data_IF_166799690286
#
_entry.id   IF_166799690286
#
_cell.length_a   1.000
_cell.length_b   1.000
_cell.length_c   1.000
_cell.angle_alpha   90.00
_cell.angle_beta   90.00
_cell.angle_gamma   90.00
#
_symmetry.space_group_name_H-M   'P 1'
#
loop_
_entity.id
_entity.type
_entity.pdbx_description
1 polymer ?
#
# COMPACT_ATOMS: atom_id res chain seq x y z
N UNK A 1 3.72 4.60 -14.96
CA UNK A 1 4.41 4.82 -13.77
C UNK A 1 3.28 4.38 -12.22
N UNK A 2 3.46 4.22 -11.55
CA UNK A 2 2.25 3.74 -10.62
C UNK A 2 2.52 5.64 -9.97
N UNK A 3 1.70 6.23 -9.70
CA UNK A 3 1.27 7.73 -9.38
C UNK A 3 2.05 7.43 -7.78
N UNK A 4 2.95 8.53 -7.50
CA UNK A 4 3.59 7.89 -5.89
C UNK A 4 2.82 9.40 -5.54
N UNK A 5 2.14 8.54 -4.29
CA UNK A 5 1.84 9.64 -3.22
C UNK A 5 2.63 10.51 -2.82
N UNK A 6 2.06 11.53 -3.00
CA UNK A 6 3.01 13.44 -2.55
C UNK A 6 2.91 12.87 -1.14
N UNK A 7 3.94 13.42 -0.39
CA UNK A 7 4.29 13.93 0.79
C UNK A 7 2.51 14.33 1.51
N UNK A 8 2.21 15.57 0.85
CA UNK A 8 0.95 16.70 1.19
C UNK A 8 -0.68 15.68 0.83
N UNK A 9 -0.57 14.26 -0.02
CA UNK A 9 -1.70 13.46 -0.25
C UNK A 9 -1.41 12.90 0.85
N UNK A 10 -0.37 12.22 1.52
CA UNK A 10 -0.01 11.75 2.63
C UNK A 10 -0.65 11.89 3.87
N UNK A 11 -0.57 13.32 3.79
CA UNK A 11 -0.63 14.16 5.18
C UNK A 11 -2.32 14.63 5.16
N UNK A 12 -3.11 14.66 3.72
CA UNK A 12 -4.27 15.29 3.93
C UNK A 12 -4.97 14.00 4.27
N UNK A 13 -4.81 12.58 3.78
CA UNK A 13 -4.95 11.52 4.49
C UNK A 13 -5.35 11.04 5.71
N UNK A 14 -4.30 11.31 6.56
CA UNK A 14 -3.83 11.16 7.49
C UNK A 14 -5.00 12.26 8.31
N UNK A 15 -5.33 13.38 7.63
CA UNK A 15 -5.66 14.40 8.62
C UNK A 15 -7.42 13.62 8.81
N UNK A 16 -7.56 13.22 7.31
CA UNK A 16 -9.15 12.85 7.14
C UNK A 16 -9.01 11.80 8.23
N UNK A 17 -8.37 10.74 8.19
CA UNK A 17 -8.43 9.60 8.95
C UNK A 17 -8.56 9.95 10.83
N UNK A 18 -8.27 11.10 11.17
CA UNK A 18 -8.20 11.54 12.58
C UNK A 18 -9.59 12.66 12.48
N UNK A 19 -9.79 12.74 11.19
CA UNK A 19 -11.35 13.61 11.37
C UNK A 19 -12.35 12.68 12.12
N UNK A 20 -12.49 11.69 11.07
CA UNK A 20 -13.60 10.60 10.85
C UNK A 20 -13.48 10.12 12.56
N UNK A 21 -12.28 9.93 13.59
CA UNK A 21 -12.14 9.19 14.72
C UNK A 21 -12.38 10.38 15.73
N UNK A 22 -11.86 11.32 15.47
CA UNK A 22 -12.64 12.79 16.28
C UNK A 22 -14.59 12.70 16.06
N UNK A 23 -14.74 12.53 14.77
CA UNK A 23 -16.09 12.56 14.61
C UNK A 23 -17.38 11.26 15.23
N UNK A 24 -16.50 10.01 15.69
CA UNK A 24 -16.72 8.59 16.38
C UNK A 24 -16.63 9.04 17.77
N UNK A 25 -15.53 9.76 18.06
CA UNK A 25 -15.39 10.21 19.18
C UNK A 25 -16.53 11.30 20.28
N UNK A 26 -16.97 12.39 19.42
CA UNK A 26 -17.61 13.25 19.56
C UNK A 26 -19.27 13.36 18.80
N UNK A 27 -19.72 11.93 18.56
CA UNK A 27 -21.00 11.23 17.75
C UNK A 27 -22.06 11.60 18.64
N UNK A 28 -23.38 12.93 18.97
CA UNK A 28 -24.30 13.15 19.56
C UNK A 28 -25.30 12.38 19.16
N UNK A 29 -25.09 11.78 18.07
CA UNK A 29 -26.42 10.58 17.30
C UNK A 29 -25.78 9.37 17.06
N UNK A 30 -26.80 8.61 16.72
CA UNK A 30 -26.72 7.57 16.04
C UNK A 30 -26.30 7.22 14.91
N UNK A 31 -26.85 8.03 13.52
CA UNK A 31 -26.62 8.56 12.96
C UNK A 31 -25.10 9.32 12.14
N UNK A 32 -24.87 9.82 13.14
CA UNK A 32 -23.11 10.61 13.07
C UNK A 32 -22.50 9.20 13.74
N UNK A 33 -22.64 8.34 14.79
CA UNK A 33 -21.68 7.43 14.72
C UNK A 33 -21.68 6.46 13.91
N UNK A 34 -23.07 6.25 13.16
CA UNK A 34 -22.74 5.09 12.18
C UNK A 34 -22.13 5.63 10.87
N UNK A 35 -22.00 6.81 10.49
CA UNK A 35 -21.98 7.62 9.32
C UNK A 35 -20.19 7.19 9.83
N UNK A 36 -19.90 7.89 10.44
CA UNK A 36 -18.14 8.44 10.42
C UNK A 36 -17.64 6.89 11.16
N UNK A 37 -18.41 5.70 11.73
CA UNK A 37 -17.81 4.11 11.64
C UNK A 37 -17.66 3.72 10.38
N UNK A 38 -18.63 3.94 9.28
CA UNK A 38 -18.32 3.43 7.55
C UNK A 38 -17.64 4.17 7.09
N UNK A 39 -17.49 5.77 7.34
CA UNK A 39 -16.56 6.43 6.68
C UNK A 39 -14.55 5.64 6.83
N UNK A 40 -15.06 5.44 8.56
CA UNK A 40 -13.43 5.06 8.76
C UNK A 40 -13.04 3.66 8.19
N UNK A 41 -14.18 2.66 8.59
CA UNK A 41 -14.02 1.58 7.99
C UNK A 41 -13.79 1.56 6.42
N UNK A 42 -14.28 2.65 5.50
CA UNK A 42 -13.95 2.35 4.12
C UNK A 42 -12.20 3.29 3.76
N UNK A 43 -12.04 4.01 4.37
CA UNK A 43 -10.65 4.30 4.31
C UNK A 43 -9.71 3.78 4.83
N UNK A 44 -10.02 2.75 6.01
CA UNK A 44 -8.95 1.38 6.39
C UNK A 44 -9.29 0.30 4.66
N UNK A 45 -10.24 0.07 4.60
CA UNK A 45 -10.13 -0.93 3.59
C UNK A 45 -9.18 -0.39 2.16
N UNK A 46 -9.32 1.01 1.48
CA UNK A 46 -8.28 1.54 0.90
C UNK A 46 -7.16 1.31 1.31
N UNK A 47 -6.79 1.75 2.42
CA UNK A 47 -5.40 2.02 2.75
C UNK A 47 -5.01 0.43 2.62
N UNK A 48 -5.57 -0.55 3.08
CA UNK A 48 -5.17 -1.80 3.32
C UNK A 48 -4.81 -2.45 1.55
N UNK A 49 -5.64 -2.13 0.59
CA UNK A 49 -5.81 -2.52 -0.59
C UNK A 49 -4.48 -2.14 -0.80
N UNK A 50 -4.68 -0.82 -1.09
CA UNK A 50 -2.70 -0.27 -1.41
C UNK A 50 -1.44 -0.58 -1.02
N UNK A 51 -1.70 -0.96 0.08
CA UNK A 51 -0.67 -1.40 0.85
C UNK A 51 -0.47 -3.20 0.21
N UNK A 52 -1.84 -3.64 -0.02
CA UNK A 52 -1.36 -5.25 -0.75
C UNK A 52 -0.90 -4.71 -2.07
N UNK A 53 -1.39 -3.72 -2.66
CA UNK A 53 -0.59 -3.71 -4.31
C UNK A 53 1.00 -3.65 -4.11
N UNK A 54 1.37 -2.70 -2.91
CA UNK A 54 2.64 -2.04 -3.27
C UNK A 54 3.27 -3.58 -3.16
N UNK A 55 3.27 -4.31 -2.15
CA UNK A 55 4.28 -5.55 -1.62
C UNK A 55 3.71 -6.17 -3.05
N UNK A 56 2.18 -6.53 -3.48
CA UNK A 56 2.48 -7.39 -4.95
C UNK A 56 3.52 -7.25 -5.74
N UNK A 57 4.06 -5.30 -6.14
CA UNK A 57 4.61 -4.80 -7.13
C UNK A 57 6.06 -5.19 -6.94
N UNK A 58 6.35 -5.22 -5.45
CA UNK A 58 7.79 -5.28 -5.11
C UNK A 58 8.50 -6.79 -4.96
N UNK A 59 7.16 -7.72 -4.17
CA UNK A 59 7.76 -8.84 -5.17
C UNK A 59 7.40 -9.11 -6.63
N UNK A 60 6.92 -8.96 -7.41
CA UNK A 60 6.68 -9.24 -8.86
C UNK A 60 9.11 -8.26 -9.19
N UNK A 61 8.95 -7.04 -8.46
CA UNK A 61 10.62 -6.47 -8.84
C UNK A 61 11.56 -7.56 -8.49
N UNK A 62 11.30 -8.14 -7.12
CA UNK A 62 12.51 -9.30 -6.57
C UNK A 62 12.65 -10.37 -7.39
N UNK A 63 11.29 -10.76 -8.10
CA UNK A 63 11.16 -11.91 -8.64
C UNK A 63 11.88 -11.92 -10.09
N UNK A 64 12.08 -10.47 -10.38
CA UNK A 64 12.30 -10.00 -11.77
C UNK A 64 13.87 -10.47 -11.44
N UNK A 65 14.79 -9.65 -10.64
CA UNK A 65 15.86 -9.46 -10.37
C UNK A 65 16.26 -11.10 -9.99
N UNK A 66 15.50 -11.57 -8.95
CA UNK A 66 15.71 -13.11 -9.16
C UNK A 66 15.95 -14.38 -10.27
N UNK A 67 15.60 -13.67 -11.07
CA UNK A 67 15.28 -14.31 -12.86
C UNK A 67 16.67 -13.98 -13.18
N UNK A 68 17.01 -12.51 -13.51
CA UNK A 68 17.81 -12.07 -14.39
C UNK A 68 19.25 -12.61 -13.68
N UNK A 69 19.41 -12.85 -11.90
CA UNK A 69 20.85 -13.14 -11.47
C UNK A 69 20.84 -14.33 -12.00
N UNK A 70 19.48 -15.22 -11.58
CA UNK A 70 19.56 -16.62 -12.37
C UNK A 70 20.50 -17.02 -13.66
N UNK A 71 20.05 -15.97 -14.26
CA UNK A 71 19.98 -16.21 -16.02
C UNK A 71 21.93 -15.94 -16.15
N UNK A 72 22.33 -14.58 -15.16
CA UNK A 72 23.41 -14.37 -15.67
C UNK A 72 24.61 -15.54 -14.72
N UNK A 73 24.30 -16.25 -13.69
CA UNK A 73 25.22 -17.07 -13.16
C UNK A 73 24.74 -18.60 -14.07
N UNK A 74 24.12 -18.57 -14.65
CA UNK A 74 24.21 -20.19 -15.31
C UNK A 74 25.08 -19.61 -16.35
N UNK A 75 24.93 -18.63 -16.95
CA UNK A 75 25.65 -17.91 -18.42
C UNK A 75 27.29 -17.62 -18.09
N UNK A 76 27.44 -17.70 -16.59
CA UNK A 76 28.56 -17.77 -16.14
C UNK A 76 29.19 -18.98 -16.01
N UNK A 77 28.60 -19.83 -15.88
CA UNK A 77 29.55 -21.15 -15.35
C UNK A 77 29.39 -22.21 -16.24
N UNK A 78 28.56 -22.34 -17.46
CA UNK A 78 28.93 -22.48 -19.07
C UNK A 78 30.09 -22.01 -19.71
N UNK A 79 30.75 -20.84 -18.91
CA UNK A 79 32.22 -20.43 -19.64
C UNK A 79 33.08 -20.88 -19.41
N UNK A 80 33.44 -21.39 -17.50
CA UNK A 80 34.34 -22.21 -16.71
C UNK A 80 34.59 -23.20 -17.24
N UNK A 81 34.04 -23.85 -18.37
CA UNK A 81 33.74 -25.19 -18.44
C UNK A 81 34.44 -25.64 -19.70
N UNK A 82 34.78 -24.53 -21.06
CA UNK A 82 35.67 -24.19 -22.09
C UNK A 82 37.12 -23.81 -21.83
#
# INVERSE_FOLDING_TARGET
MPETVTAKEYTDFMALREQMKKGIEEADSEFMLVTYTRLLAALNKRQNAANALNIKLENRNIAAIKKGKKEALSSAKNRDDE
#
